data_IF_189714538597
#
_entry.id   IF_189714538597
#
_cell.length_a   1.000
_cell.length_b   1.000
_cell.length_c   1.000
_cell.angle_alpha   90.00
_cell.angle_beta   90.00
_cell.angle_gamma   90.00
#
_symmetry.space_group_name_H-M   'P 1'
#
loop_
_entity.id
_entity.type
_entity.pdbx_description
1 polymer ?
#
# COMPACT_ATOMS: atom_id res chain seq x y z
N UNK A 1 1.24 -6.66 14.85
CA UNK A 1 -0.15 -6.54 13.86
C UNK A 1 0.31 -6.30 12.19
N UNK A 2 0.18 -6.83 11.57
CA UNK A 2 0.53 -7.21 10.09
C UNK A 2 -0.53 -6.39 9.24
N UNK A 3 0.74 -5.24 8.65
CA UNK A 3 0.08 -4.18 7.55
C UNK A 3 0.82 -4.69 6.41
N UNK A 4 -0.61 -5.02 5.39
CA UNK A 4 0.00 -5.02 4.14
C UNK A 4 0.96 -3.87 3.46
N UNK A 5 2.06 -4.41 2.36
CA UNK A 5 3.28 -3.76 1.86
C UNK A 5 2.77 -3.14 0.86
N UNK A 6 3.49 -1.72 0.97
CA UNK A 6 3.31 -1.25 -0.33
C UNK A 6 3.16 -1.99 -1.73
N UNK A 7 3.65 -3.10 -1.89
CA UNK A 7 3.72 -4.07 -3.05
C UNK A 7 2.17 -5.05 -2.83
N UNK A 8 2.04 -5.11 -2.24
CA UNK A 8 0.53 -5.95 -1.95
C UNK A 8 -0.43 -4.82 -2.48
N UNK A 9 -0.52 -3.51 -1.61
CA UNK A 9 -1.60 -2.51 -2.79
C UNK A 9 -1.02 -2.01 -4.30
N UNK A 10 -0.24 -2.06 -4.63
CA UNK A 10 -0.13 -2.09 -6.30
C UNK A 10 -0.73 -3.20 -6.59
N UNK A 11 -0.23 -4.17 -6.67
CA UNK A 11 -1.08 -5.59 -6.95
C UNK A 11 -2.66 -4.98 -7.12
N UNK A 12 -3.23 -4.80 -5.85
CA UNK A 12 -4.72 -4.39 -5.93
C UNK A 12 -4.99 -3.17 -7.06
N UNK A 13 -4.00 -2.11 -6.93
CA UNK A 13 -4.31 -1.37 -8.12
C UNK A 13 -4.30 -1.44 -9.40
N UNK A 14 -3.10 -3.07 -9.68
CA UNK A 14 -3.07 -3.50 -11.26
C UNK A 14 -4.42 -3.94 -11.48
N UNK A 15 -4.95 -5.08 -10.83
CA UNK A 15 -6.03 -5.89 -10.97
C UNK A 15 -7.18 -5.30 -11.29
N UNK A 16 -7.37 -4.19 -10.54
CA UNK A 16 -8.33 -3.53 -10.89
C UNK A 16 -8.78 -2.60 -11.96
N UNK A 17 -7.42 -1.77 -13.12
CA UNK A 17 -7.11 -1.51 -14.15
C UNK A 17 -7.20 -2.79 -15.08
N UNK A 18 -7.25 -4.27 -14.98
CA UNK A 18 -7.31 -4.65 -16.04
C UNK A 18 -9.21 -5.15 -16.88
N UNK A 19 -9.65 -4.68 -15.58
CA UNK A 19 -11.40 -4.07 -15.61
C UNK A 19 -12.16 -5.75 -15.22
N UNK A 20 -11.20 -6.55 -14.71
CA UNK A 20 -11.91 -7.81 -14.75
C UNK A 20 -12.04 -8.04 -12.87
N UNK A 21 -13.35 -7.60 -12.77
CA UNK A 21 -14.01 -7.33 -11.72
C UNK A 21 -14.44 -8.77 -10.77
N UNK A 22 -14.09 -10.43 -11.43
CA UNK A 22 -14.20 -11.27 -10.70
C UNK A 22 -12.49 -11.50 -9.89
N UNK A 23 -11.94 -11.45 -10.76
CA UNK A 23 -10.36 -11.51 -10.38
C UNK A 23 -10.08 -10.46 -9.20
N UNK A 24 -10.69 -8.82 -9.94
CA UNK A 24 -10.44 -8.25 -8.94
C UNK A 24 -11.33 -8.31 -7.41
N UNK A 25 -12.42 -8.73 -7.56
CA UNK A 25 -12.95 -9.26 -6.41
C UNK A 25 -11.95 -10.44 -5.45
N UNK A 26 -12.15 -11.36 -6.11
CA UNK A 26 -10.91 -12.62 -5.47
C UNK A 26 -10.08 -12.25 -4.62
N UNK A 27 -8.96 -11.02 -5.89
CA UNK A 27 -8.00 -10.35 -4.94
C UNK A 27 -8.14 -10.02 -3.44
N UNK A 28 -9.33 -8.58 -3.34
CA UNK A 28 -9.77 -7.78 -2.73
C UNK A 28 -10.10 -8.90 -1.27
N UNK A 29 -10.93 -9.98 -1.27
CA UNK A 29 -11.66 -10.88 -0.30
C UNK A 29 -9.84 -11.68 0.14
N UNK A 30 -9.19 -11.87 -0.33
CA UNK A 30 -7.89 -12.56 -0.26
C UNK A 30 -7.16 -11.73 0.64
N UNK A 31 -6.65 -10.80 0.14
CA UNK A 31 -6.26 -9.47 0.87
C UNK A 31 -6.83 -9.56 2.47
N UNK A 32 -8.40 -9.00 2.24
CA UNK A 32 -8.86 -9.04 3.61
C UNK A 32 -8.63 -9.99 4.55
N UNK A 33 -8.69 -11.34 4.09
CA UNK A 33 -8.95 -12.01 5.08
C UNK A 33 -6.98 -12.47 5.55
N UNK A 34 -6.15 -12.16 4.99
CA UNK A 34 -5.10 -12.00 4.82
C UNK A 34 -4.44 -11.00 6.08
N UNK A 35 -5.17 -9.76 5.80
CA UNK A 35 -4.88 -8.25 6.51
C UNK A 35 -5.95 -8.08 7.31
N UNK A 36 -6.96 -8.47 7.67
CA UNK A 36 -8.08 -8.34 8.69
C UNK A 36 -8.24 -7.22 9.56
N UNK A 37 -6.92 -6.98 10.25
CA UNK A 37 -6.43 -6.09 11.36
C UNK A 37 -6.17 -4.45 10.78
N UNK A 38 -5.75 -4.61 9.46
CA UNK A 38 -5.42 -3.53 8.93
C UNK A 38 -6.73 -2.78 8.36
N UNK A 39 -6.93 -1.61 9.17
CA UNK A 39 -8.25 -0.71 9.28
C UNK A 39 -7.99 0.27 7.79
N UNK A 40 -7.12 0.49 7.26
CA UNK A 40 -7.02 1.02 6.27
C UNK A 40 -7.18 0.31 4.70
N UNK A 41 -6.61 -0.62 5.18
CA UNK A 41 -7.00 -1.58 3.65
C UNK A 41 -8.30 -1.97 3.85
N UNK A 42 -8.75 -2.28 5.12
CA UNK A 42 -10.52 -2.73 4.87
C UNK A 42 -11.66 -1.98 4.54
N UNK A 43 -10.93 -0.73 4.81
CA UNK A 43 -11.87 0.82 4.36
C UNK A 43 -12.08 0.52 2.58
N UNK A 44 -11.01 0.74 2.26
CA UNK A 44 -10.77 0.45 0.66
C UNK A 44 -11.45 -0.68 0.40
N UNK A 45 -11.35 -2.29 0.49
CA UNK A 45 -11.46 -3.04 0.56
C UNK A 45 -13.79 -2.92 0.44
N UNK A 46 -14.00 -2.33 1.59
CA UNK A 46 -15.47 -2.47 1.99
C UNK A 46 -15.68 -1.38 0.50
N UNK A 47 -15.56 -0.38 0.06
CA UNK A 47 -15.62 0.51 -0.72
C UNK A 47 -16.00 -0.43 -1.82
N UNK A 48 -14.77 -0.86 -2.32
CA UNK A 48 -15.14 -1.58 -3.57
C UNK A 48 -16.21 -2.77 -3.41
N UNK A 49 -16.61 -3.62 -2.93
CA UNK A 49 -17.03 -3.98 -2.33
C UNK A 49 -19.12 -3.51 -2.82
N UNK A 50 -19.22 -2.14 -1.99
CA UNK A 50 -20.01 -1.54 -2.14
C UNK A 50 -19.94 -1.03 -4.19
N UNK A 51 -19.20 -0.77 -4.27
CA UNK A 51 -18.82 -0.48 -5.84
C UNK A 51 -19.32 -1.40 -6.94
N UNK A 52 -19.23 -2.77 -6.85
CA UNK A 52 -19.67 -4.13 -6.80
C UNK A 52 -21.62 -4.17 -6.33
N UNK A 53 -21.59 -3.69 -5.83
CA UNK A 53 -23.20 -3.14 -5.85
C UNK A 53 -23.71 -2.13 -6.37
N UNK A 54 -23.07 -0.77 -6.43
CA UNK A 54 -23.69 0.09 -7.41
C UNK A 54 -23.72 0.41 -8.78
N UNK A 55 -22.56 -0.14 -8.73
CA UNK A 55 -21.63 0.22 -10.26
C UNK A 55 -20.91 1.32 -10.69
N UNK A 56 -21.25 2.57 -9.14
CA UNK A 56 -20.93 4.29 -9.53
C UNK A 56 -19.42 4.09 -9.91
N UNK A 57 -19.07 4.83 -10.98
CA UNK A 57 -17.75 5.10 -11.36
C UNK A 57 -17.03 6.40 -10.35
N UNK A 58 -17.65 7.18 -10.00
CA UNK A 58 -17.31 8.02 -9.04
C UNK A 58 -16.92 7.18 -8.04
N UNK A 59 -17.50 6.21 -7.01
CA UNK A 59 -16.95 5.10 -6.22
C UNK A 59 -15.35 4.76 -6.47
N UNK A 60 -15.57 4.13 -7.70
CA UNK A 60 -14.23 3.68 -8.46
C UNK A 60 -13.26 4.34 -8.22
N UNK A 61 -13.54 5.60 -8.73
CA UNK A 61 -12.54 7.00 -8.80
C UNK A 61 -12.14 6.99 -7.49
N UNK A 62 -12.46 7.34 -6.66
CA UNK A 62 -12.50 7.14 -5.10
C UNK A 62 -11.31 5.98 -4.41
N UNK A 63 -11.50 5.27 -5.32
CA UNK A 63 -11.03 3.78 -4.24
C UNK A 63 -9.42 3.66 -5.18
N UNK A 64 -9.50 4.24 -6.32
CA UNK A 64 -8.17 4.15 -7.29
C UNK A 64 -7.28 5.53 -6.68
N UNK A 65 -7.98 6.23 -6.48
CA UNK A 65 -7.51 7.40 -5.20
C UNK A 65 -7.20 6.89 -3.79
N UNK A 66 -7.92 5.88 -3.35
CA UNK A 66 -7.23 5.63 -1.60
C UNK A 66 -6.50 4.72 -1.70
N UNK A 67 -6.13 3.71 -2.79
CA UNK A 67 -4.94 2.76 -2.97
C UNK A 67 -3.78 3.24 -3.25
N UNK A 68 -3.69 4.54 -4.27
CA UNK A 68 -2.83 5.36 -4.37
C UNK A 68 -2.29 6.30 -2.93
N UNK A 69 -2.59 6.62 -2.54
CA UNK A 69 -2.33 7.13 -0.93
C UNK A 69 -1.81 6.18 -0.10
N UNK A 70 -2.86 5.33 -0.11
CA UNK A 70 -2.37 4.37 0.65
C UNK A 70 -1.07 3.61 0.58
N UNK A 71 -0.43 3.45 -1.00
CA UNK A 71 0.46 3.06 -1.27
C UNK A 71 1.81 3.64 -1.06
N UNK A 72 1.52 5.21 -1.53
CA UNK A 72 2.31 6.19 -0.96
C UNK A 72 3.17 6.22 0.40
N UNK A 73 1.61 6.21 1.49
CA UNK A 73 1.90 6.14 2.83
C UNK A 73 3.10 5.15 3.33
N UNK A 74 2.54 4.00 2.57
CA UNK A 74 3.39 2.55 3.28
C UNK A 74 4.75 2.50 2.46
N UNK A 75 5.18 2.87 1.24
CA UNK A 75 6.29 3.48 0.64
C UNK A 75 7.19 4.27 1.34
N UNK A 76 6.41 5.66 1.79
CA UNK A 76 6.77 6.33 2.84
C UNK A 76 7.74 5.97 3.91
N UNK A 77 6.58 5.26 4.81
CA UNK A 77 7.19 4.49 5.64
C UNK A 77 8.18 3.01 5.75
N UNK A 78 8.03 2.49 4.53
CA UNK A 78 8.82 0.93 4.36
C UNK A 78 9.95 2.02 4.14
N UNK A 79 10.36 3.07 3.32
CA UNK A 79 11.66 3.73 3.06
C UNK A 79 12.30 4.35 3.90
N UNK A 80 11.81 4.06 5.67
CA UNK A 80 12.20 4.81 6.66
C UNK A 80 11.63 6.60 6.38
N UNK A 81 10.69 7.26 6.93
CA UNK A 81 10.78 8.45 7.14
C UNK A 81 12.04 9.56 6.72
N UNK A 82 11.71 10.67 6.91
CA UNK A 82 12.42 11.35 6.98
C UNK A 82 13.39 11.47 8.39
N UNK A 83 13.27 10.66 8.93
CA UNK A 83 14.48 10.58 10.13
C UNK A 83 15.15 9.61 10.22
N UNK A 84 15.64 9.45 8.63
CA UNK A 84 17.15 8.43 8.56
C UNK A 84 17.95 9.42 8.45
N UNK A 85 18.46 9.92 9.72
CA UNK A 85 19.38 10.28 10.07
C UNK A 85 20.60 9.60 9.61
N UNK A 86 21.49 9.82 8.43
CA UNK A 86 22.06 8.33 8.28
C UNK A 86 23.92 9.02 9.26
N UNK A 87 23.76 8.52 10.67
CA UNK A 87 24.12 8.98 11.86
C UNK A 87 24.72 7.42 12.20
N UNK A 88 24.14 6.48 11.95
CA UNK A 88 23.97 4.95 12.33
C UNK A 88 24.10 3.73 11.61
N UNK A 89 24.20 4.01 10.42
CA UNK A 89 24.42 3.03 9.68
C UNK A 89 26.45 2.50 9.24
N UNK A 90 26.46 1.65 10.52
CA UNK A 90 27.83 1.40 10.22
C UNK A 90 29.23 2.19 11.34
N UNK A 91 29.29 1.81 12.63
CA UNK A 91 30.70 2.25 12.87
C UNK A 91 31.61 1.38 12.41
N UNK A 92 32.27 1.57 11.56
CA UNK A 92 33.41 1.08 10.24
C UNK A 92 34.04 1.72 9.19
N UNK A 93 33.07 2.49 8.09
CA UNK A 93 33.47 2.99 7.37
C UNK A 93 33.46 4.55 7.35
N UNK A 94 33.50 5.33 8.21
CA UNK A 94 33.04 6.82 8.24
C UNK A 94 34.77 7.31 8.88
N UNK A 95 35.72 6.59 9.04
CA UNK A 95 37.09 6.87 9.73
C UNK A 95 38.03 7.35 8.86
N UNK A 96 38.17 7.66 7.57
CA UNK A 96 39.17 7.23 6.70
C UNK A 96 38.85 8.41 5.16
N UNK A 97 37.74 9.28 5.48
CA UNK A 97 38.15 10.78 5.25
C UNK A 97 38.13 11.91 6.08
N UNK A 98 39.60 12.05 6.94
CA UNK A 98 40.21 13.37 6.75
C UNK A 98 41.76 13.11 7.50
N UNK A 99 42.55 13.41 7.13
CA UNK A 99 43.66 13.65 7.24
C UNK A 99 44.60 12.87 6.10
N UNK A 100 45.12 13.24 5.07
CA UNK A 100 46.34 13.88 4.89
C UNK A 100 45.75 15.02 3.58
#
# INVERSE_FOLDING_TARGET
MITASHYVIRNLSEVLEKKDLIEAKEAFEKFLARYENDRELKEVCDKFMLYLESRDKEVLSKIRSDLEKLKNTRRIRSQGGSGLWQRNRRPGLGHYILIT
#
